data_IF_199168845181
#
_entry.id   IF_199168845181
#
_cell.length_a   1.000
_cell.length_b   1.000
_cell.length_c   1.000
_cell.angle_alpha   90.00
_cell.angle_beta   90.00
_cell.angle_gamma   90.00
#
_symmetry.space_group_name_H-M   'P 1'
#
loop_
_entity.id
_entity.type
_entity.pdbx_description
1 polymer ?
#
# COMPACT_ATOMS: atom_id res chain seq x y z
N UNK A 1 16.56 8.79 -53.19
CA UNK A 1 17.22 9.30 -51.76
C UNK A 1 16.29 10.49 -51.32
N UNK A 2 15.46 10.07 -50.52
CA UNK A 2 14.40 10.90 -49.91
C UNK A 2 14.95 12.21 -48.83
N UNK A 3 14.74 13.25 -49.13
CA UNK A 3 15.29 14.28 -48.59
C UNK A 3 14.69 14.56 -46.76
N UNK A 4 15.42 14.31 -45.75
CA UNK A 4 15.08 14.80 -44.66
C UNK A 4 15.38 16.22 -44.16
N UNK A 5 14.30 16.84 -44.56
CA UNK A 5 14.20 18.14 -44.03
C UNK A 5 13.50 18.43 -42.31
N UNK A 6 14.78 18.77 -41.09
CA UNK A 6 14.43 18.60 -40.19
C UNK A 6 14.54 19.96 -39.47
N UNK A 7 13.73 20.63 -38.97
CA UNK A 7 13.25 22.26 -38.55
C UNK A 7 13.79 22.09 -37.18
N UNK A 8 14.90 22.47 -36.91
CA UNK A 8 15.35 23.39 -35.74
C UNK A 8 15.46 24.19 -35.80
N UNK A 9 14.36 25.07 -35.23
CA UNK A 9 14.17 26.41 -35.20
C UNK A 9 14.55 26.82 -33.60
N UNK A 10 15.23 28.38 -33.07
CA UNK A 10 15.74 28.74 -32.08
C UNK A 10 14.90 29.02 -31.01
N UNK A 11 15.03 28.75 -29.47
CA UNK A 11 14.40 29.67 -28.41
C UNK A 11 14.72 30.63 -27.52
N UNK A 12 14.61 31.90 -27.98
CA UNK A 12 15.02 32.37 -26.89
C UNK A 12 13.53 33.72 -27.01
N UNK A 13 13.28 34.35 -26.05
CA UNK A 13 13.74 34.34 -24.33
C UNK A 13 11.86 34.71 -23.88
N UNK A 14 11.90 34.89 -22.32
CA UNK A 14 11.19 35.71 -21.84
C UNK A 14 10.14 36.47 -21.66
N UNK A 15 9.04 36.07 -20.95
CA UNK A 15 8.49 37.16 -19.92
C UNK A 15 7.49 36.38 -18.80
N UNK A 16 8.09 37.01 -17.54
CA UNK A 16 7.39 37.26 -16.50
C UNK A 16 6.54 36.19 -15.91
N UNK A 17 6.74 36.18 -14.64
CA UNK A 17 5.82 35.56 -12.95
C UNK A 17 4.55 36.11 -13.20
N UNK A 18 4.56 35.01 -11.87
CA UNK A 18 3.39 34.98 -10.77
C UNK A 18 4.13 34.68 -9.39
N UNK A 19 3.80 35.65 -8.41
CA UNK A 19 4.43 35.34 -6.89
C UNK A 19 3.75 33.98 -6.50
N UNK A 20 4.56 33.03 -6.04
CA UNK A 20 3.44 32.69 -5.03
C UNK A 20 4.81 31.86 -3.93
N UNK A 21 4.06 31.91 -3.18
CA UNK A 21 4.79 31.79 -1.84
C UNK A 21 6.05 30.95 -1.33
N UNK A 22 6.33 31.16 -0.46
CA UNK A 22 7.82 30.05 0.22
C UNK A 22 6.64 29.25 0.96
N UNK A 23 6.83 28.04 0.41
CA UNK A 23 6.26 27.04 1.18
C UNK A 23 7.52 26.67 2.23
N UNK A 24 7.02 26.93 3.14
CA UNK A 24 8.40 25.91 4.55
C UNK A 24 7.78 24.39 4.80
N UNK A 25 8.66 23.53 5.00
CA UNK A 25 7.73 22.04 5.15
C UNK A 25 7.16 22.16 6.80
N UNK A 26 5.70 22.53 7.27
CA UNK A 26 5.33 22.24 8.10
C UNK A 26 5.24 20.79 7.95
N UNK A 27 5.59 19.87 8.63
CA UNK A 27 4.87 18.46 8.88
C UNK A 27 3.63 18.18 9.72
N UNK A 28 2.89 17.88 9.14
CA UNK A 28 1.25 17.66 9.39
C UNK A 28 1.41 15.85 10.29
N UNK A 29 0.81 16.44 11.77
CA UNK A 29 0.74 14.84 11.56
C UNK A 29 0.22 13.99 11.31
N UNK A 30 -0.17 12.78 11.60
CA UNK A 30 -1.06 11.50 10.75
C UNK A 30 -2.69 11.69 10.72
N UNK A 31 -2.83 12.51 9.57
CA UNK A 31 -4.38 12.46 9.59
C UNK A 31 -5.06 11.17 9.82
N UNK A 32 -5.65 10.55 10.76
CA UNK A 32 -6.15 9.27 11.01
C UNK A 32 -7.38 9.52 9.00
N UNK A 33 -6.84 8.34 8.19
CA UNK A 33 -7.43 8.20 7.18
C UNK A 33 -8.90 7.82 7.47
N UNK A 34 -10.04 8.46 6.78
CA UNK A 34 -11.25 8.12 6.90
C UNK A 34 -11.52 6.75 6.15
N UNK A 35 -12.60 5.92 6.89
CA UNK A 35 -12.68 4.75 6.47
C UNK A 35 -13.43 5.03 4.89
N UNK A 36 -12.82 4.37 3.93
CA UNK A 36 -12.96 4.71 2.72
C UNK A 36 -14.07 3.22 2.41
N UNK A 37 -15.04 3.96 2.27
CA UNK A 37 -16.80 2.74 2.03
C UNK A 37 -15.81 2.02 0.95
N UNK A 38 -15.69 0.84 1.57
CA UNK A 38 -15.46 -0.26 -0.18
C UNK A 38 -17.16 -0.78 0.11
N UNK A 39 -17.50 -0.82 -1.88
CA UNK A 39 -18.81 -0.91 -2.40
C UNK A 39 -18.84 -2.20 -1.95
N UNK A 40 -20.09 -2.88 -0.77
CA UNK A 40 -20.03 -4.24 -0.97
C UNK A 40 -20.35 -5.38 -2.26
N UNK A 41 -19.06 -5.86 -2.86
CA UNK A 41 -19.54 -6.58 -3.87
C UNK A 41 -19.82 -8.25 -2.76
N UNK A 42 -20.66 -8.86 -3.33
CA UNK A 42 -21.37 -10.18 -2.93
C UNK A 42 -20.07 -10.72 -3.30
N UNK A 43 -19.93 -11.51 -1.76
CA UNK A 43 -18.79 -11.88 -2.28
C UNK A 43 -17.27 -11.50 -1.64
N UNK A 44 -16.90 -10.73 -1.65
CA UNK A 44 -15.78 -9.57 -1.23
C UNK A 44 -15.79 -8.86 0.06
N UNK A 45 -15.16 -9.47 1.07
CA UNK A 45 -15.19 -9.02 2.40
C UNK A 45 -13.33 -8.45 2.58
N UNK A 46 -13.93 -7.83 3.05
CA UNK A 46 -12.81 -6.55 3.27
C UNK A 46 -12.08 -6.64 4.46
N UNK A 47 -11.40 -6.89 5.09
CA UNK A 47 -10.41 -6.70 6.13
C UNK A 47 -9.11 -5.85 6.02
N UNK A 48 -9.44 -5.02 7.37
CA UNK A 48 -8.19 -4.66 7.22
C UNK A 48 -7.99 -4.47 8.23
N UNK A 49 -6.65 -4.40 8.91
CA UNK A 49 -5.94 -4.08 10.32
C UNK A 49 -4.79 -3.04 9.97
N UNK A 50 -4.27 -2.67 11.19
CA UNK A 50 -3.54 -1.97 11.02
C UNK A 50 -2.36 -2.68 11.90
N UNK A 51 -1.06 -2.63 11.44
CA UNK A 51 0.60 -2.95 12.32
C UNK A 51 1.06 -1.72 12.87
N UNK A 52 1.65 -2.15 14.04
CA UNK A 52 2.52 -1.41 14.78
C UNK A 52 3.93 -1.05 13.86
N UNK A 53 4.25 0.48 13.59
CA UNK A 53 5.32 0.58 12.79
C UNK A 53 6.94 0.10 13.27
N UNK A 54 6.42 -0.06 14.81
CA UNK A 54 7.24 -0.52 15.68
C UNK A 54 7.55 -1.79 15.59
N UNK A 55 6.53 -2.71 15.19
CA UNK A 55 6.45 -4.63 15.29
C UNK A 55 7.62 -4.87 14.48
N UNK A 56 8.34 -5.47 14.62
CA UNK A 56 9.18 -6.33 13.95
C UNK A 56 8.62 -7.50 12.81
N UNK A 57 7.02 -7.55 13.30
CA UNK A 57 6.00 -8.69 12.36
C UNK A 57 5.87 -8.43 11.08
N UNK A 58 5.76 -7.37 11.22
CA UNK A 58 5.31 -6.57 9.81
C UNK A 58 6.26 -6.63 8.68
N UNK A 59 7.58 -5.87 9.41
CA UNK A 59 8.56 -6.29 8.69
C UNK A 59 9.21 -7.27 7.67
N UNK A 60 9.25 -8.16 8.84
CA UNK A 60 9.01 -9.95 8.93
C UNK A 60 7.93 -10.61 7.45
N UNK A 61 6.92 -10.14 7.90
CA UNK A 61 6.32 -10.59 6.89
C UNK A 61 6.05 -10.01 5.27
N UNK A 62 6.71 -8.86 4.96
CA UNK A 62 6.96 -8.64 4.11
C UNK A 62 8.27 -8.41 3.60
N UNK A 63 9.04 -8.83 4.39
CA UNK A 63 10.28 -10.16 3.63
C UNK A 63 9.86 -11.11 3.12
N UNK A 64 9.09 -11.65 4.15
CA UNK A 64 8.54 -13.47 3.94
C UNK A 64 7.89 -12.98 2.21
N UNK A 65 7.19 -12.64 2.13
CA UNK A 65 6.19 -12.18 0.98
C UNK A 65 7.47 -12.14 -0.33
N UNK A 66 7.88 -11.21 -0.33
CA UNK A 66 9.04 -11.20 -1.18
C UNK A 66 9.99 -12.57 -1.40
N UNK A 67 10.57 -13.39 -0.20
CA UNK A 67 11.34 -14.48 -0.78
C UNK A 67 10.49 -15.00 -1.16
N UNK A 68 8.80 -15.84 -0.70
CA UNK A 68 8.47 -16.70 -1.11
C UNK A 68 7.49 -15.97 -2.87
N UNK A 69 7.47 -15.17 -2.98
CA UNK A 69 6.67 -14.35 -4.60
C UNK A 69 5.36 -14.43 -3.98
N UNK A 70 4.48 -14.68 -3.02
CA UNK A 70 3.36 -14.93 -2.79
C UNK A 70 2.82 -13.14 -2.37
N UNK A 71 1.68 -13.28 -2.57
CA UNK A 71 0.71 -12.14 -2.60
C UNK A 71 0.64 -12.23 -1.07
N UNK A 72 0.47 -10.91 -0.50
CA UNK A 72 0.36 -10.52 1.39
C UNK A 72 -1.17 -11.15 1.36
N UNK A 73 -2.27 -11.10 0.44
CA UNK A 73 -3.45 -11.29 0.82
C UNK A 73 -3.43 -12.91 0.90
N UNK A 74 -2.60 -13.75 0.15
CA UNK A 74 -2.58 -15.19 -0.39
C UNK A 74 -2.05 -15.51 1.47
N UNK A 75 -1.03 -14.99 1.82
CA UNK A 75 -0.44 -15.60 3.28
C UNK A 75 -1.07 -14.85 4.09
N UNK A 76 -1.97 -13.71 4.45
CA UNK A 76 -2.61 -13.21 5.57
C UNK A 76 -3.74 -14.33 5.94
N UNK A 77 -4.49 -14.79 4.59
CA UNK A 77 -5.59 -16.02 4.27
C UNK A 77 -5.37 -17.51 5.07
N UNK A 78 -3.46 -17.76 4.72
CA UNK A 78 -3.65 -18.80 5.15
C UNK A 78 -3.21 -18.77 6.66
N UNK A 79 -2.71 -17.90 7.42
CA UNK A 79 -2.23 -17.62 8.69
C UNK A 79 -2.93 -17.71 9.32
N UNK A 80 -4.63 -16.67 8.85
CA UNK A 80 -5.83 -16.60 9.61
C UNK A 80 -6.37 -18.25 9.42
N UNK A 81 -6.51 -19.14 8.58
CA UNK A 81 -7.27 -20.48 8.40
C UNK A 81 -6.44 -21.14 9.42
N UNK A 82 -4.96 -21.14 9.19
CA UNK A 82 -4.64 -21.85 10.35
C UNK A 82 -4.54 -21.39 11.53
N UNK A 83 -4.49 -20.33 11.94
CA UNK A 83 -4.96 -19.98 13.38
C UNK A 83 -6.55 -20.10 13.79
N UNK A 84 -7.14 -20.21 12.93
CA UNK A 84 -8.59 -20.71 13.37
C UNK A 84 -8.64 -22.19 13.22
N UNK A 85 -8.37 -22.73 12.58
CA UNK A 85 -8.19 -24.57 12.81
C UNK A 85 -7.16 -24.61 14.12
N UNK A 86 -6.47 -24.17 14.97
CA UNK A 86 -5.49 -24.21 15.81
C UNK A 86 -6.62 -24.02 16.94
N UNK A 87 -7.23 -23.17 16.74
CA UNK A 87 -8.54 -22.74 18.16
C UNK A 87 -9.70 -23.99 17.86
N UNK A 88 -10.36 -24.03 17.16
CA UNK A 88 -11.23 -25.18 16.67
C UNK A 88 -10.60 -26.98 17.28
N UNK A 89 -9.50 -26.98 17.11
CA UNK A 89 -8.80 -28.27 17.39
C UNK A 89 -8.62 -28.29 19.06
N UNK A 90 -8.64 -26.92 19.49
CA UNK A 90 -8.35 -26.63 20.99
C UNK A 90 -9.40 -26.75 21.55
N UNK A 91 -10.67 -26.29 20.73
CA UNK A 91 -12.02 -26.87 21.85
C UNK A 91 -12.50 -27.79 21.64
N UNK A 92 -12.12 -28.57 20.30
CA UNK A 92 -12.38 -30.25 19.89
C UNK A 92 -11.55 -30.88 20.68
N UNK A 93 -10.50 -30.83 21.37
CA UNK A 93 -9.68 -31.86 22.50
C UNK A 93 -9.70 -31.39 24.05
N UNK A 94 -10.39 -30.13 24.27
CA UNK A 94 -11.20 -29.82 25.60
C UNK A 94 -9.77 -29.96 26.64
N UNK A 95 -8.78 -29.01 26.06
CA UNK A 95 -7.87 -27.98 27.18
C UNK A 95 -8.86 -27.16 27.78
N UNK A 96 -9.36 -27.31 28.74
CA UNK A 96 -9.62 -26.35 29.37
C UNK A 96 -9.08 -26.51 30.91
#
# INVERSE_FOLDING_TARGET
>A
MARRSSLLAPAVATKAKPESASSEPVASPPEARAPRSSGQRPGKYHLGAYFDPADPTAEAFRVLAARTRRSHQDLLAEAIAELVAKYDADKQFGRA
#
